data_IF_290413322467
#
_entry.id   IF_290413322467
#
_cell.length_a   1.000
_cell.length_b   1.000
_cell.length_c   1.000
_cell.angle_alpha   90.00
_cell.angle_beta   90.00
_cell.angle_gamma   90.00
#
_symmetry.space_group_name_H-M   'P 1'
#
loop_
_entity.id
_entity.type
_entity.pdbx_description
1 polymer ?
#
# COMPACT_ATOMS: atom_id res chain seq x y z
N UNK A 1 31.12 7.01 11.91
CA UNK A 1 30.22 5.99 12.48
C UNK A 1 28.84 6.24 12.67
N UNK A 2 28.02 5.83 11.33
CA UNK A 2 26.74 6.84 11.55
C UNK A 2 25.34 5.49 11.58
N UNK A 3 25.39 3.89 12.00
CA UNK A 3 24.57 3.09 12.39
C UNK A 3 24.79 2.93 13.44
N UNK A 4 25.10 3.21 14.85
CA UNK A 4 24.42 2.81 16.16
C UNK A 4 23.41 3.31 16.49
N UNK A 5 22.21 4.12 15.94
CA UNK A 5 22.06 5.04 16.83
C UNK A 5 20.33 4.56 16.24
N UNK A 6 20.32 3.72 15.12
CA UNK A 6 18.66 3.62 14.14
C UNK A 6 17.91 2.16 15.07
N UNK A 7 16.95 2.55 15.81
CA UNK A 7 16.22 1.71 16.36
C UNK A 7 15.89 0.58 15.06
N UNK A 8 15.59 -0.66 15.86
CA UNK A 8 14.42 -1.54 15.00
C UNK A 8 12.89 -1.22 14.65
N UNK A 9 13.14 -0.95 13.51
CA UNK A 9 11.39 -0.54 12.92
C UNK A 9 10.52 -1.10 13.07
N UNK A 10 10.19 -2.39 13.54
CA UNK A 10 9.20 -3.63 13.58
C UNK A 10 9.13 -3.98 15.19
N UNK A 11 7.75 -4.65 14.60
CA UNK A 11 7.18 -5.67 16.10
C UNK A 11 6.35 -5.02 16.91
N UNK A 12 5.70 -3.78 16.10
CA UNK A 12 4.76 -2.95 16.94
C UNK A 12 3.05 -3.72 16.60
N UNK A 13 3.06 -4.62 17.14
CA UNK A 13 1.80 -6.05 17.09
C UNK A 13 0.66 -4.87 17.49
N UNK A 14 0.81 -4.10 18.47
CA UNK A 14 -0.47 -3.29 18.95
C UNK A 14 -0.84 -2.47 17.88
N UNK A 15 0.01 -1.77 17.26
CA UNK A 15 -0.46 -0.97 15.50
C UNK A 15 -0.72 -1.98 14.65
N UNK A 16 -0.04 -3.45 14.50
CA UNK A 16 -0.95 -4.35 13.49
C UNK A 16 -2.60 -4.02 13.74
N UNK A 17 -2.72 -4.81 14.75
CA UNK A 17 -4.20 -5.02 15.60
C UNK A 17 -5.26 -4.07 15.77
N UNK A 18 -4.67 -2.91 16.06
CA UNK A 18 -5.44 -1.57 15.93
C UNK A 18 -5.34 -1.09 14.69
N UNK A 19 -4.55 -0.92 13.53
CA UNK A 19 -4.87 -0.85 12.12
C UNK A 19 -5.51 -1.58 11.19
N UNK A 20 -5.28 -2.95 11.74
CA UNK A 20 -6.28 -3.98 10.49
C UNK A 20 -7.89 -4.05 10.87
N UNK A 21 -7.64 -3.48 12.65
CA UNK A 21 -8.94 -3.48 12.98
C UNK A 21 -10.13 -2.65 12.70
N UNK A 22 -9.34 -1.41 12.75
CA UNK A 22 -9.96 -0.10 12.29
C UNK A 22 -10.17 -0.19 10.92
N UNK A 23 -9.57 -0.66 9.88
CA UNK A 23 -9.70 -0.74 8.94
C UNK A 23 -10.80 -1.64 7.98
N UNK A 24 -10.99 -3.00 8.29
CA UNK A 24 -11.76 -4.22 8.27
C UNK A 24 -13.23 -3.86 8.96
N UNK A 25 -13.38 -3.58 10.22
CA UNK A 25 -14.35 -2.73 10.96
C UNK A 25 -15.07 -1.95 9.69
N UNK A 26 -14.27 -0.67 9.71
CA UNK A 26 -14.47 0.44 8.49
C UNK A 26 -14.84 -0.23 7.05
N UNK A 27 -14.80 -0.96 6.66
CA UNK A 27 -15.49 -1.82 5.72
C UNK A 27 -16.34 -2.55 5.50
N UNK A 28 -16.40 -3.14 6.90
CA UNK A 28 -17.99 -3.37 7.37
C UNK A 28 -18.87 -2.88 7.43
N UNK A 29 -19.02 -1.77 7.87
CA UNK A 29 -19.89 -1.26 8.37
C UNK A 29 -20.57 -0.69 7.14
N UNK A 30 -20.16 -0.43 5.88
CA UNK A 30 -20.35 -0.21 4.59
C UNK A 30 -21.05 -1.22 3.88
N UNK A 31 -19.99 -2.33 3.44
CA UNK A 31 -20.36 -3.39 2.94
C UNK A 31 -20.72 -4.65 3.33
N UNK A 32 -21.78 -4.88 4.13
CA UNK A 32 -22.30 -5.65 5.26
C UNK A 32 -22.13 -6.59 3.93
N UNK A 33 -21.58 -7.87 4.17
CA UNK A 33 -21.77 -9.47 3.28
C UNK A 33 -23.09 -10.30 3.67
N UNK A 34 -23.72 -10.07 2.34
CA UNK A 34 -25.43 -10.84 2.76
C UNK A 34 -25.38 -12.32 2.39
N UNK A 35 -24.75 -12.11 1.10
CA UNK A 35 -24.10 -13.98 0.65
C UNK A 35 -22.80 -14.66 0.94
N UNK A 36 -22.36 -15.65 1.02
CA UNK A 36 -21.30 -16.36 1.01
C UNK A 36 -20.26 -16.01 0.12
N UNK A 37 -20.77 -15.27 -1.18
CA UNK A 37 -19.42 -14.84 -2.01
C UNK A 37 -19.03 -13.61 -1.48
N UNK A 38 -20.06 -12.88 -0.88
CA UNK A 38 -19.49 -11.34 -0.62
C UNK A 38 -18.75 -11.57 0.71
N UNK A 39 -18.41 -12.86 1.58
CA UNK A 39 -17.47 -12.94 2.84
C UNK A 39 -16.51 -13.82 2.31
N UNK A 40 -15.99 -13.75 0.88
CA UNK A 40 -15.19 -14.72 0.31
C UNK A 40 -14.50 -13.77 0.04
N UNK A 41 -14.91 -12.26 -0.82
CA UNK A 41 -14.39 -11.46 -0.96
C UNK A 41 -13.54 -10.48 -0.17
N UNK A 42 -14.96 -10.43 0.98
CA UNK A 42 -14.48 -9.57 2.18
C UNK A 42 -13.57 -10.14 2.93
N UNK A 43 -12.99 -11.52 3.12
CA UNK A 43 -12.20 -12.54 3.70
C UNK A 43 -11.09 -12.15 3.04
N UNK A 44 -10.63 -12.07 1.40
CA UNK A 44 -10.03 -11.53 0.76
C UNK A 44 -9.09 -10.06 1.01
N UNK A 45 -10.01 -9.23 0.78
CA UNK A 45 -9.89 -8.09 1.35
C UNK A 45 -9.20 -7.88 3.24
N UNK A 46 -9.78 -8.34 4.27
CA UNK A 46 -9.62 -8.60 5.48
C UNK A 46 -7.82 -9.38 5.35
N UNK A 47 -7.93 -10.07 4.91
CA UNK A 47 -6.57 -11.13 4.71
C UNK A 47 -5.16 -9.97 4.07
N UNK A 48 -5.78 -9.54 3.29
CA UNK A 48 -4.70 -8.35 2.64
C UNK A 48 -4.37 -7.11 3.58
N UNK A 49 -5.29 -6.64 4.28
CA UNK A 49 -5.50 -5.59 4.99
C UNK A 49 -4.28 -6.04 6.37
N UNK A 50 -4.67 -7.24 7.00
CA UNK A 50 -3.57 -7.88 8.11
C UNK A 50 -2.15 -8.14 7.65
N UNK A 51 -1.95 -8.71 6.09
CA UNK A 51 -0.70 -9.04 5.48
C UNK A 51 -0.33 -7.42 5.67
N UNK A 52 -0.69 -6.72 4.86
CA UNK A 52 -0.14 -5.18 4.52
C UNK A 52 0.20 -4.45 5.82
N UNK A 53 -0.73 -4.25 7.36
CA UNK A 53 -0.08 -3.59 8.59
C UNK A 53 0.69 -4.88 9.11
N UNK A 54 0.95 -6.18 8.90
CA UNK A 54 2.12 -6.95 9.34
C UNK A 54 3.46 -7.02 8.76
N UNK A 55 2.85 -6.46 7.27
CA UNK A 55 4.50 -5.94 6.88
C UNK A 55 5.19 -4.63 7.22
N UNK A 56 4.02 -3.54 7.19
CA UNK A 56 4.67 -2.28 7.90
C UNK A 56 5.05 -2.03 9.23
N UNK A 57 4.60 -2.90 10.38
CA UNK A 57 4.65 -2.32 11.30
C UNK A 57 5.00 -3.78 12.55
N UNK A 58 4.72 -5.00 11.96
CA UNK A 58 5.11 -6.52 12.39
C UNK A 58 6.31 -6.93 12.42
N UNK A 59 6.02 -7.89 11.45
CA UNK A 59 7.42 -8.66 10.43
C UNK A 59 7.81 -8.09 9.14
N UNK A 60 8.84 -7.85 8.72
CA UNK A 60 9.11 -7.12 7.23
C UNK A 60 9.61 -8.26 6.65
N UNK A 61 8.43 -9.07 6.04
CA UNK A 61 8.65 -10.24 5.29
C UNK A 61 9.74 -10.07 3.75
N UNK A 62 9.24 -8.87 3.12
CA UNK A 62 9.76 -8.41 2.44
C UNK A 62 11.25 -8.13 2.08
N UNK A 63 11.82 -7.49 2.75
CA UNK A 63 13.20 -7.27 3.67
C UNK A 63 13.59 -8.07 4.21
N UNK A 64 12.85 -8.88 4.98
CA UNK A 64 14.01 -10.19 4.80
C UNK A 64 14.11 -11.01 3.79
N UNK A 65 13.13 -11.79 2.95
CA UNK A 65 13.59 -12.35 1.57
C UNK A 65 14.28 -11.64 0.61
N UNK A 66 13.99 -9.82 0.83
CA UNK A 66 15.58 -9.35 -0.20
C UNK A 66 16.97 -9.62 0.43
N UNK A 67 16.81 -9.66 1.41
CA UNK A 67 18.27 -9.65 2.85
C UNK A 67 18.40 -11.02 2.73
N UNK A 68 18.14 -11.48 2.35
CA UNK A 68 18.43 -13.58 2.15
C UNK A 68 18.71 -13.71 0.64
N UNK A 69 18.18 -13.08 0.07
CA UNK A 69 18.58 -13.30 -1.35
C UNK A 69 20.00 -12.16 -1.82
N UNK A 70 19.57 -11.12 -1.27
CA UNK A 70 21.24 -10.05 -1.95
C UNK A 70 21.79 -10.33 -0.98
N UNK A 71 21.78 -10.74 0.49
CA UNK A 71 23.39 -10.77 1.50
C UNK A 71 23.81 -8.96 1.71
N UNK A 72 25.04 -9.07 1.05
CA UNK A 72 25.79 -7.55 1.59
C UNK A 72 25.83 -7.42 0.50
N UNK A 73 25.35 -7.31 -0.86
CA UNK A 73 24.48 -6.48 -1.40
C UNK A 73 23.46 -5.68 -1.33
N UNK A 74 22.61 -5.90 -0.44
CA UNK A 74 21.62 -4.66 -0.32
C UNK A 74 21.95 -3.37 0.08
N UNK A 75 21.76 -2.78 -0.58
CA UNK A 75 22.15 -0.94 -0.10
C UNK A 75 21.46 -0.43 0.77
N UNK A 76 21.55 -1.00 2.06
CA UNK A 76 21.28 -0.36 3.15
C UNK A 76 22.34 -0.98 4.38
N UNK A 77 22.62 0.54 5.17
CA UNK A 77 23.49 -0.63 6.23
C UNK A 77 22.87 -1.04 7.32
N UNK A 78 21.41 -0.37 7.14
CA UNK A 78 20.50 -1.40 8.21
C UNK A 78 19.37 -1.54 7.81
N UNK A 79 18.95 -2.73 7.17
CA UNK A 79 17.51 -2.96 6.26
C UNK A 79 16.64 -3.14 7.42
N UNK A 80 16.82 -3.54 9.33
CA UNK A 80 15.61 -3.35 9.43
C UNK A 80 15.16 -2.23 9.94
N UNK A 81 15.82 -1.05 9.68
CA UNK A 81 15.06 -0.29 10.25
C UNK A 81 13.86 0.15 9.44
N UNK A 82 13.02 1.15 10.11
CA UNK A 82 11.73 2.00 9.46
C UNK A 82 12.00 3.06 8.33
N UNK A 83 13.51 3.52 7.95
CA UNK A 83 13.54 4.20 6.68
C UNK A 83 13.70 3.50 5.57
N UNK A 84 14.60 2.43 5.79
CA UNK A 84 14.60 0.59 4.92
C UNK A 84 13.25 0.60 4.26
N UNK A 85 12.35 0.71 5.10
CA UNK A 85 11.16 0.35 4.55
C UNK A 85 10.62 1.28 3.39
N UNK A 86 11.42 2.38 2.72
CA UNK A 86 11.19 2.56 2.06
C UNK A 86 12.21 2.20 0.68
N UNK A 87 11.65 1.17 -0.09
CA UNK A 87 11.76 -0.21 -1.10
C UNK A 87 12.39 0.63 -1.81
N UNK A 88 11.92 1.55 -2.54
CA UNK A 88 12.75 2.09 -3.90
C UNK A 88 13.55 3.46 -3.36
N UNK A 89 13.26 3.46 -2.21
CA UNK A 89 14.80 4.66 -2.12
C UNK A 89 16.00 3.89 -1.45
N UNK A 90 15.61 2.97 -0.63
CA UNK A 90 16.66 2.08 -0.54
C UNK A 90 17.64 1.38 -1.52
N UNK A 91 16.51 1.09 -2.86
CA UNK A 91 17.17 0.14 -3.87
C UNK A 91 17.95 1.15 -5.14
N UNK A 92 17.05 2.33 -4.83
CA UNK A 92 17.89 3.44 -5.73
C UNK A 92 19.26 4.07 -5.37
N UNK A 93 19.91 4.41 -4.27
CA UNK A 93 21.30 4.32 -3.68
C UNK A 93 20.58 5.19 -2.36
N UNK A 94 19.50 5.65 -1.67
CA UNK A 94 19.43 6.26 -0.42
C UNK A 94 19.37 7.67 -0.62
N UNK A 95 19.30 8.08 1.13
CA UNK A 95 19.31 9.36 0.71
C UNK A 95 18.30 10.52 0.45
N UNK A 96 18.68 11.81 0.46
CA UNK A 96 17.29 13.13 1.32
C UNK A 96 16.76 12.60 -0.25
N UNK A 97 17.91 12.99 -1.36
CA UNK A 97 17.25 13.63 -2.99
C UNK A 97 16.75 12.35 -3.44
N UNK A 98 17.37 11.19 -3.01
CA UNK A 98 16.59 9.75 -4.09
C UNK A 98 15.21 10.05 -3.16
N UNK A 99 14.93 10.15 -1.90
CA UNK A 99 13.35 10.24 -1.13
C UNK A 99 12.77 11.54 -1.74
N UNK A 100 13.11 12.77 -1.99
CA UNK A 100 12.27 13.49 -2.57
C UNK A 100 11.69 13.51 -3.82
N UNK A 101 12.78 12.62 -4.55
CA UNK A 101 12.20 12.83 -6.01
C UNK A 101 11.06 11.85 -6.02
N UNK A 102 11.26 10.53 -5.53
CA UNK A 102 10.23 9.59 -5.26
C UNK A 102 9.08 9.81 -4.24
N UNK A 103 9.32 10.93 -3.64
CA UNK A 103 7.97 10.80 -2.93
C UNK A 103 7.17 12.18 -3.83
N UNK A 104 7.94 12.94 -4.53
CA UNK A 104 7.24 13.88 -6.15
C UNK A 104 6.73 12.85 -6.63
N UNK A 105 7.20 12.15 -6.81
CA UNK A 105 7.24 10.73 -8.38
C UNK A 105 5.45 9.93 -7.52
N UNK A 106 5.56 9.63 -6.52
CA UNK A 106 4.73 9.04 -6.14
C UNK A 106 3.43 9.70 -5.81
N UNK A 107 3.36 11.45 -5.56
CA UNK A 107 2.53 12.05 -5.18
C UNK A 107 2.05 12.55 -6.58
N UNK A 108 2.28 12.63 -7.42
CA UNK A 108 1.98 12.79 -8.87
C UNK A 108 1.27 12.04 -9.69
N UNK A 109 1.34 10.76 -9.25
CA UNK A 109 0.69 9.34 -9.35
C UNK A 109 -0.19 8.84 -8.81
N UNK A 110 -0.38 9.48 -7.34
CA UNK A 110 -1.48 9.35 -6.22
C UNK A 110 -2.44 10.62 -6.67
N UNK A 111 -2.00 11.64 -7.01
CA UNK A 111 -2.66 12.75 -7.51
C UNK A 111 -3.44 12.38 -8.89
N UNK A 112 -2.31 12.01 -9.78
CA UNK A 112 -3.34 11.62 -11.29
C UNK A 112 -3.94 10.52 -11.05
N UNK A 113 -4.26 9.36 -10.36
CA UNK A 113 -5.03 8.20 -9.49
C UNK A 113 -6.44 8.78 -9.15
N UNK A 114 -6.16 9.46 -8.31
CA UNK A 114 -7.51 10.66 -7.67
C UNK A 114 -8.22 11.31 -9.34
N UNK A 115 -7.31 11.82 -10.23
CA UNK A 115 -8.22 12.72 -10.79
C UNK A 115 -8.73 11.84 -11.99
N UNK A 116 -7.89 10.23 -12.69
CA UNK A 116 -8.74 9.82 -12.91
C UNK A 116 -10.32 9.11 -12.52
N UNK A 117 -9.81 8.58 -11.22
CA UNK A 117 -11.16 7.99 -10.76
C UNK A 117 -12.23 9.23 -10.26
N UNK A 118 -11.65 10.11 -10.15
CA UNK A 118 -12.70 11.56 -10.39
C UNK A 118 -13.74 11.56 -11.33
N UNK A 119 -12.76 11.83 -12.39
CA UNK A 119 -13.61 11.83 -14.16
C UNK A 119 -14.12 10.50 -14.42
N UNK A 120 -13.58 9.29 -14.03
CA UNK A 120 -14.39 7.95 -13.94
C UNK A 120 -15.84 7.93 -13.25
N UNK A 121 -15.83 8.21 -12.22
CA UNK A 121 -16.96 8.17 -11.10
C UNK A 121 -18.05 9.07 -11.89
N UNK A 122 -17.45 10.44 -11.72
CA UNK A 122 -18.44 11.61 -12.32
C UNK A 122 -19.35 11.02 -13.82
N UNK A 123 -18.82 10.65 -14.48
CA UNK A 123 -19.23 10.21 -16.10
C UNK A 123 -20.66 9.06 -15.45
N UNK A 124 -20.24 7.50 -14.69
CA UNK A 124 -21.02 7.30 -14.24
C UNK A 124 -22.24 7.36 -13.27
N UNK A 125 -22.03 8.38 -12.83
CA UNK A 125 -22.94 9.30 -11.89
C UNK A 125 -23.83 9.86 -12.27
N UNK A 126 -23.59 10.39 -13.73
CA UNK A 126 -24.31 11.36 -14.35
C UNK A 126 -24.82 10.51 -15.88
N UNK A 127 -24.52 9.26 -15.78
CA UNK A 127 -24.92 8.55 -16.83
C UNK A 127 -26.74 7.74 -16.30
N UNK A 128 -26.81 7.97 -14.65
CA UNK A 128 -27.98 7.81 -13.92
C UNK A 128 -28.83 6.02 -14.81
N UNK A 129 -27.60 5.59 -14.30
CA UNK A 129 -28.04 3.93 -14.50
C UNK A 129 -27.72 3.35 -16.09
N UNK A 130 -27.74 4.36 -17.02
CA UNK A 130 -27.43 3.70 -18.89
C UNK A 130 -25.94 3.45 -18.15
N UNK A 131 -25.37 2.77 -19.18
CA UNK A 131 -23.90 1.87 -19.14
C UNK A 131 -23.02 3.06 -20.30
N UNK A 132 -22.29 3.39 -19.55
CA UNK A 132 -20.78 3.99 -20.10
C UNK A 132 -19.76 3.61 -20.92
N UNK A 133 -19.73 3.64 -22.00
CA UNK A 133 -18.68 3.19 -22.28
C UNK A 133 -17.58 4.19 -23.59
N UNK A 134 -17.56 4.82 -23.27
CA UNK A 134 -16.76 6.40 -23.86
C UNK A 134 -15.80 6.70 -23.30
N UNK A 135 -14.64 7.70 -23.35
CA UNK A 135 -13.78 8.33 -22.61
C UNK A 135 -12.79 7.28 -21.73
N UNK A 136 -12.48 7.34 -20.67
CA UNK A 136 -11.94 6.43 -19.50
C UNK A 136 -12.01 5.17 -19.91
N UNK A 137 -13.45 4.62 -19.88
CA UNK A 137 -14.20 3.33 -19.87
C UNK A 137 -14.48 2.75 -21.40
N UNK A 138 -13.73 3.11 -22.46
CA UNK A 138 -13.25 2.47 -23.91
C UNK A 138 -12.35 1.33 -23.74
N UNK A 139 -11.74 2.28 -21.95
CA UNK A 139 -10.30 1.41 -22.58
C UNK A 139 -10.22 0.31 -20.86
N UNK A 140 -10.68 0.73 -20.06
CA UNK A 140 -10.61 0.03 -19.12
C UNK A 140 -12.29 0.40 -18.25
N UNK A 141 -12.40 -1.10 -17.90
CA UNK A 141 -14.10 -1.44 -17.63
C UNK A 141 -14.44 -0.39 -15.71
N UNK A 142 -13.08 -0.93 -15.00
CA UNK A 142 -12.87 -0.13 -13.44
C UNK A 142 -11.57 0.55 -13.80
N UNK A 143 -11.42 1.90 -14.42
CA UNK A 143 -10.32 2.45 -14.62
C UNK A 143 -9.99 3.42 -13.04
#
# INVERSE_FOLDING_TARGET
MHGENIPYGYGFWSLVVFNAAFFVIFVLSFLTPLRRRDWRSFGVYSAFIVALFTEMYGFPLTIYVLTSILGSRYPALNPFSHASGHLWVTLLGGGAAMMTVIHVVSNLLMFGGLVIIAHGWRKVHRAQGALVTDGLYRWVRHP
#
